data_IF_217426840825
#
_entry.id   IF_217426840825
#
_cell.length_a   1.000
_cell.length_b   1.000
_cell.length_c   1.000
_cell.angle_alpha   90.00
_cell.angle_beta   90.00
_cell.angle_gamma   90.00
#
_symmetry.space_group_name_H-M   'P 1'
#
loop_
_entity.id
_entity.type
_entity.pdbx_description
1 polymer ?
#
# COMPACT_ATOMS: atom_id res chain seq x y z
N UNK A 1 -30.87 62.89 15.70
CA UNK A 1 -31.93 62.40 15.73
C UNK A 1 -32.87 61.78 14.60
N UNK A 2 -33.10 60.74 14.31
CA UNK A 2 -33.07 59.44 15.37
C UNK A 2 -32.71 58.33 14.82
N UNK A 3 -32.14 56.90 15.43
CA UNK A 3 -32.13 55.94 15.94
C UNK A 3 -32.65 54.88 15.82
N UNK A 4 -33.25 53.60 15.03
CA UNK A 4 -33.38 52.81 15.48
C UNK A 4 -32.56 51.78 14.42
N UNK A 5 -32.00 50.39 15.04
CA UNK A 5 -32.14 49.50 16.14
C UNK A 5 -32.24 48.03 15.37
N UNK A 6 -30.88 47.82 15.83
CA UNK A 6 -31.42 45.75 16.08
C UNK A 6 -30.07 45.23 14.96
N UNK A 7 -30.01 44.11 15.19
CA UNK A 7 -29.42 43.48 16.29
C UNK A 7 -28.29 42.44 15.87
N UNK A 8 -27.19 42.18 16.51
CA UNK A 8 -26.27 41.36 16.01
C UNK A 8 -25.62 41.12 17.46
N UNK A 9 -25.61 39.89 17.78
CA UNK A 9 -25.62 39.02 19.33
C UNK A 9 -24.38 38.70 19.21
N UNK A 10 -23.52 39.09 20.47
CA UNK A 10 -22.39 38.72 21.10
C UNK A 10 -22.61 37.36 21.14
N UNK A 11 -20.91 37.26 21.33
CA UNK A 11 -20.77 35.61 21.05
C UNK A 11 -19.87 35.00 22.23
N UNK A 12 -19.55 35.92 23.40
CA UNK A 12 -18.44 35.16 24.52
C UNK A 12 -18.35 34.19 24.88
N UNK A 13 -17.45 33.12 24.76
CA UNK A 13 -17.77 32.02 25.68
C UNK A 13 -15.96 31.68 25.78
N UNK A 14 -15.57 32.68 26.98
CA UNK A 14 -14.19 32.11 28.09
C UNK A 14 -14.34 30.21 28.63
N UNK A 15 -12.71 30.17 28.10
CA UNK A 15 -12.75 28.78 28.70
C UNK A 15 -11.30 29.00 29.07
N UNK A 16 -11.17 29.12 30.48
CA UNK A 16 -9.89 28.79 31.18
C UNK A 16 -10.34 27.48 31.71
N UNK A 17 -9.16 26.45 31.69
CA UNK A 17 -8.97 25.27 32.16
C UNK A 17 -7.45 25.32 32.60
N UNK A 18 -6.73 25.68 33.78
CA UNK A 18 -5.54 25.06 34.15
C UNK A 18 -6.26 24.00 34.79
N UNK A 19 -5.78 22.85 34.89
CA UNK A 19 -5.36 21.67 35.27
C UNK A 19 -3.81 21.11 35.54
N UNK A 20 -3.00 21.64 36.69
CA UNK A 20 -2.45 20.60 37.01
C UNK A 20 -2.20 19.66 37.54
N UNK A 21 -1.53 18.44 36.63
CA UNK A 21 -1.26 17.04 36.73
C UNK A 21 0.05 16.60 37.91
N UNK A 22 -0.31 17.04 39.10
CA UNK A 22 0.89 16.39 40.03
C UNK A 22 1.12 15.24 39.28
N UNK A 23 2.51 15.04 39.20
CA UNK A 23 3.28 13.47 39.68
C UNK A 23 3.96 13.50 40.75
N UNK A 24 3.00 12.78 41.81
CA UNK A 24 3.57 12.37 42.31
C UNK A 24 3.15 11.02 43.08
N UNK A 25 3.98 10.20 42.98
CA UNK A 25 3.51 8.59 44.07
C UNK A 25 5.14 8.18 43.70
N UNK A 26 5.78 8.38 44.83
CA UNK A 26 6.97 7.21 45.28
C UNK A 26 6.20 5.93 45.96
N UNK A 27 6.45 4.94 45.43
CA UNK A 27 6.85 3.77 46.18
C UNK A 27 7.54 2.70 45.98
N UNK A 28 8.49 3.48 46.96
CA UNK A 28 9.50 1.79 47.22
C UNK A 28 8.83 0.99 48.49
N UNK A 29 8.87 -0.13 47.80
CA UNK A 29 8.77 -1.63 48.83
C UNK A 29 10.09 -2.29 48.50
N UNK A 30 10.59 -2.41 49.88
CA UNK A 30 11.71 -3.22 49.94
C UNK A 30 11.07 -4.20 51.20
N UNK A 31 11.06 -5.55 50.78
CA UNK A 31 11.30 -6.48 51.56
C UNK A 31 10.97 -8.16 51.58
N UNK A 32 12.31 -8.64 51.34
CA UNK A 32 12.29 -10.47 51.45
C UNK A 32 11.73 -11.28 51.47
N UNK A 33 12.21 -12.13 50.19
CA UNK A 33 12.75 -14.06 50.65
C UNK A 33 12.15 -14.99 51.01
N UNK A 34 11.80 -15.83 50.07
CA UNK A 34 11.37 -17.36 49.92
C UNK A 34 11.75 -17.83 48.76
N UNK A 35 12.52 -18.65 48.52
CA UNK A 35 13.44 -19.84 47.80
C UNK A 35 12.25 -20.03 46.79
N UNK A 36 12.25 -20.15 45.78
CA UNK A 36 11.86 -20.78 44.82
C UNK A 36 13.14 -20.82 43.38
N UNK A 37 13.66 -21.94 42.88
CA UNK A 37 14.82 -22.22 41.97
C UNK A 37 14.63 -22.18 40.42
N UNK A 38 14.83 -20.88 40.50
CA UNK A 38 14.47 -20.26 39.10
C UNK A 38 15.47 -20.74 38.26
N UNK A 39 15.56 -22.05 37.90
CA UNK A 39 17.00 -22.68 37.04
C UNK A 39 16.84 -21.64 35.61
N UNK A 40 17.59 -20.74 35.34
CA UNK A 40 18.46 -20.22 34.43
C UNK A 40 17.97 -20.55 32.97
N UNK A 41 16.99 -20.54 31.78
CA UNK A 41 16.88 -20.86 30.60
C UNK A 41 18.19 -20.71 29.46
N UNK A 42 19.79 -20.32 30.39
CA UNK A 42 20.47 -19.66 29.26
C UNK A 42 21.65 -20.67 29.67
N UNK A 43 21.59 -21.92 30.56
CA UNK A 43 22.18 -22.70 30.57
C UNK A 43 22.24 -23.84 30.30
N UNK A 44 22.11 -24.10 29.18
CA UNK A 44 21.89 -25.00 28.12
C UNK A 44 23.48 -25.28 27.54
N UNK A 45 24.61 -26.25 27.87
CA UNK A 45 25.38 -26.89 27.56
C UNK A 45 25.84 -26.29 25.79
N UNK A 46 26.15 -25.86 24.99
CA UNK A 46 26.32 -25.97 23.59
C UNK A 46 27.43 -26.88 23.82
N UNK A 47 27.53 -28.06 23.72
CA UNK A 47 28.12 -29.05 23.30
C UNK A 47 27.74 -29.94 21.55
N UNK A 48 28.85 -29.20 21.16
CA UNK A 48 28.93 -30.30 19.93
C UNK A 48 27.85 -31.59 19.25
N UNK A 49 26.98 -31.47 19.09
CA UNK A 49 26.04 -32.56 17.64
C UNK A 49 25.77 -31.33 16.39
N UNK A 50 26.79 -31.61 15.67
CA UNK A 50 26.69 -31.32 14.64
C UNK A 50 25.22 -31.95 13.77
N UNK A 51 24.43 -31.59 14.06
CA UNK A 51 22.89 -31.87 13.16
C UNK A 51 22.97 -31.21 11.68
N UNK A 52 23.46 -32.41 11.03
CA UNK A 52 22.77 -32.21 9.40
C UNK A 52 22.26 -31.04 9.18
N UNK A 53 22.50 -30.49 7.72
CA UNK A 53 21.76 -29.26 7.17
C UNK A 53 20.80 -29.75 6.37
N UNK A 54 19.59 -30.54 6.94
CA UNK A 54 19.03 -31.01 6.09
C UNK A 54 17.55 -31.17 6.69
N UNK A 55 17.17 -29.91 7.17
CA UNK A 55 15.64 -29.61 7.13
C UNK A 55 15.63 -28.26 6.42
N UNK A 56 14.19 -28.04 5.41
CA UNK A 56 13.78 -28.65 4.14
C UNK A 56 13.75 -27.41 3.46
N UNK A 57 14.87 -27.52 2.56
CA UNK A 57 14.74 -26.78 1.73
C UNK A 57 13.49 -26.97 0.40
N UNK A 58 12.41 -27.53 1.13
CA UNK A 58 11.31 -28.00 0.14
C UNK A 58 9.81 -26.68 0.80
N UNK A 59 10.28 -25.72 1.28
CA UNK A 59 9.57 -24.63 1.60
C UNK A 59 10.18 -23.30 1.19
N UNK A 60 11.23 -23.37 0.18
CA UNK A 60 11.44 -22.39 -0.67
C UNK A 60 11.59 -22.54 -2.20
N UNK A 61 10.16 -23.68 -2.56
CA UNK A 61 9.89 -23.86 -3.78
C UNK A 61 8.47 -23.65 -3.91
N UNK A 62 7.83 -21.90 -3.53
CA UNK A 62 7.09 -21.21 -3.79
C UNK A 62 7.80 -19.85 -5.21
N UNK A 63 8.93 -20.10 -5.56
CA UNK A 63 9.24 -18.67 -6.45
C UNK A 63 9.28 -19.06 -7.70
N UNK A 64 9.51 -20.51 -8.65
CA UNK A 64 9.54 -20.74 -9.87
C UNK A 64 8.11 -20.68 -10.41
N UNK A 65 6.88 -20.80 -10.29
CA UNK A 65 5.67 -21.39 -11.19
C UNK A 65 4.73 -19.56 -11.49
N UNK A 66 5.12 -18.42 -11.06
CA UNK A 66 4.16 -17.58 -11.12
C UNK A 66 4.96 -16.05 -11.92
N UNK A 67 5.96 -16.51 -12.56
CA UNK A 67 6.50 -15.66 -13.71
C UNK A 67 5.98 -15.44 -15.13
N UNK A 68 4.62 -14.77 -14.79
CA UNK A 68 4.76 -14.10 -15.93
C UNK A 68 5.09 -12.85 -15.96
N UNK A 69 6.15 -12.75 -17.32
CA UNK A 69 7.01 -11.71 -17.26
C UNK A 69 6.23 -10.07 -17.85
N UNK A 70 5.73 -9.54 -16.30
CA UNK A 70 4.97 -8.94 -16.83
C UNK A 70 5.63 -7.44 -17.69
N UNK A 71 6.52 -7.66 -17.76
CA UNK A 71 7.50 -5.82 -18.68
C UNK A 71 7.31 -6.52 -20.46
N UNK A 72 7.27 -7.86 -20.53
CA UNK A 72 6.92 -8.21 -21.42
C UNK A 72 5.96 -7.79 -22.35
N UNK A 73 4.58 -7.43 -21.89
CA UNK A 73 2.81 -7.24 -22.46
C UNK A 73 2.81 -5.66 -22.33
N UNK A 74 2.81 -6.18 -23.58
CA UNK A 74 2.53 -4.28 -24.26
C UNK A 74 1.02 -3.64 -23.32
N UNK A 75 0.13 -4.59 -23.53
CA UNK A 75 -1.47 -3.81 -23.30
C UNK A 75 -2.04 -4.94 -22.33
N UNK A 76 -1.50 -5.30 -20.82
CA UNK A 76 -2.64 -5.89 -20.30
C UNK A 76 -3.92 -5.66 -20.40
N UNK A 77 -4.58 -4.75 -20.85
CA UNK A 77 -6.15 -4.98 -21.06
C UNK A 77 -6.90 -5.84 -22.22
N UNK A 78 -5.62 -6.11 -23.46
CA UNK A 78 -5.97 -7.09 -24.37
C UNK A 78 -6.10 -8.68 -23.87
N UNK A 79 -5.73 -8.64 -22.75
CA UNK A 79 -5.71 -9.73 -22.02
C UNK A 79 -6.80 -10.68 -21.70
N UNK A 80 -6.97 -11.97 -21.74
CA UNK A 80 -7.91 -12.81 -21.39
C UNK A 80 -7.81 -12.68 -19.84
N UNK A 81 -8.68 -13.28 -19.62
CA UNK A 81 -9.25 -13.21 -17.81
C UNK A 81 -7.90 -14.41 -17.12
N UNK A 82 -7.66 -15.70 -18.07
CA UNK A 82 -6.87 -16.97 -17.74
C UNK A 82 -5.09 -16.51 -17.56
N UNK A 83 -5.09 -15.27 -18.41
CA UNK A 83 -3.62 -14.81 -18.45
C UNK A 83 -3.32 -13.51 -17.94
N UNK A 84 -4.36 -13.44 -16.88
CA UNK A 84 -3.96 -12.36 -15.47
C UNK A 84 -2.71 -12.95 -14.56
N UNK A 85 -2.23 -12.00 -14.01
CA UNK A 85 -1.42 -12.33 -12.38
C UNK A 85 -2.69 -12.91 -11.49
N UNK A 86 -2.00 -14.46 -11.01
CA UNK A 86 -2.34 -14.92 -10.19
C UNK A 86 -1.35 -13.84 -9.01
N UNK A 87 -2.81 -14.38 -7.93
CA UNK A 87 -2.84 -13.45 -6.44
C UNK A 87 -2.78 -14.77 -5.38
N UNK A 88 -2.05 -14.08 -4.48
CA UNK A 88 -2.02 -15.08 -3.07
C UNK A 88 -3.42 -14.82 -2.41
N UNK A 89 -4.16 -13.75 -1.91
CA UNK A 89 -5.41 -13.29 -1.87
C UNK A 89 -6.50 -13.35 -2.98
N UNK A 90 -7.46 -13.81 -2.48
CA UNK A 90 -8.97 -13.43 -3.38
C UNK A 90 -9.13 -11.66 -3.36
N UNK A 91 -8.66 -11.18 -1.91
CA UNK A 91 -9.01 -9.77 -2.04
C UNK A 91 -8.11 -9.02 -2.76
N UNK A 92 -6.84 -9.53 -2.89
CA UNK A 92 -5.92 -8.70 -3.71
C UNK A 92 -6.39 -8.87 -5.45
N UNK A 93 -6.78 -10.25 -5.52
CA UNK A 93 -7.26 -10.70 -7.16
C UNK A 93 -8.36 -9.94 -7.31
N UNK A 94 -9.68 -9.61 -6.41
CA UNK A 94 -10.26 -8.51 -6.35
C UNK A 94 -10.18 -7.17 -6.71
N UNK A 95 -9.22 -6.71 -5.78
CA UNK A 95 -9.04 -5.30 -6.28
C UNK A 95 -8.14 -4.77 -7.23
N UNK A 96 -7.51 -6.08 -8.26
CA UNK A 96 -6.81 -6.12 -9.43
C UNK A 96 -7.87 -5.99 -10.03
N UNK A 97 -9.06 -6.98 -10.39
CA UNK A 97 -10.30 -6.76 -11.34
C UNK A 97 -10.95 -6.01 -11.34
N UNK A 98 -11.10 -4.93 -10.64
CA UNK A 98 -11.52 -3.50 -10.22
C UNK A 98 -10.83 -2.67 -10.79
N UNK A 99 -9.52 -2.86 -10.51
CA UNK A 99 -8.59 -1.67 -11.37
C UNK A 99 -8.85 -2.27 -13.08
N UNK A 100 -8.26 -3.41 -13.24
CA UNK A 100 -8.73 -3.40 -14.61
C UNK A 100 -9.81 -3.06 -15.64
N UNK A 101 -10.95 -3.16 -14.53
CA UNK A 101 -12.64 -2.59 -15.14
C UNK A 101 -12.33 -1.40 -15.12
N UNK A 102 -11.65 -0.40 -14.11
CA UNK A 102 -11.71 0.89 -14.68
C UNK A 102 -10.92 1.62 -15.94
N UNK A 103 -9.96 1.14 -15.84
CA UNK A 103 -9.14 1.47 -17.20
C UNK A 103 -10.03 0.81 -18.24
N UNK A 104 -10.36 -0.14 -18.48
CA UNK A 104 -11.08 -1.08 -19.92
C UNK A 104 -12.48 0.44 -19.63
N UNK A 105 -13.10 1.05 -18.72
CA UNK A 105 -14.14 1.56 -18.82
C UNK A 105 -13.75 3.33 -19.14
N UNK A 106 -12.21 3.60 -18.68
CA UNK A 106 -11.36 4.93 -19.01
C UNK A 106 -11.79 4.75 -20.45
N UNK A 107 -11.05 3.71 -20.81
CA UNK A 107 -10.87 3.72 -22.40
C UNK A 107 -11.72 4.28 -23.07
N UNK A 108 -13.20 3.31 -23.42
CA UNK A 108 -13.87 3.95 -24.22
C UNK A 108 -14.54 5.12 -23.66
N UNK A 109 -14.80 6.04 -22.36
CA UNK A 109 -14.87 7.03 -22.26
C UNK A 109 -14.02 8.04 -23.16
N UNK A 110 -12.57 7.65 -22.95
CA UNK A 110 -11.73 9.07 -23.71
C UNK A 110 -12.68 8.67 -25.29
N UNK A 111 -12.85 7.78 -26.01
CA UNK A 111 -13.21 8.23 -27.12
C UNK A 111 -14.57 9.60 -27.45
N UNK A 112 -15.53 9.22 -26.26
CA UNK A 112 -16.78 10.37 -26.34
C UNK A 112 -16.58 11.52 -25.60
N UNK A 113 -15.40 11.55 -24.24
CA UNK A 113 -15.47 12.22 -23.68
C UNK A 113 -15.39 14.17 -24.16
N UNK A 114 -15.49 15.22 -23.42
CA UNK A 114 -15.33 16.51 -24.14
C UNK A 114 -13.51 16.61 -23.59
N UNK A 115 -12.95 17.60 -24.25
CA UNK A 115 -12.00 17.90 -24.59
C UNK A 115 -11.29 18.58 -23.44
N UNK A 116 -11.52 19.26 -22.27
CA UNK A 116 -11.95 19.68 -20.72
C UNK A 116 -12.09 18.81 -19.67
N UNK A 117 -12.99 17.39 -20.04
CA UNK A 117 -12.84 16.25 -19.26
C UNK A 117 -11.42 15.80 -19.70
N UNK A 118 -11.03 15.07 -20.90
CA UNK A 118 -9.90 14.18 -21.25
C UNK A 118 -8.81 15.41 -20.64
N UNK A 119 -8.49 16.47 -20.44
CA UNK A 119 -7.70 17.37 -19.91
C UNK A 119 -7.79 17.32 -18.40
N UNK A 120 -9.19 17.36 -17.59
CA UNK A 120 -9.03 16.71 -16.24
C UNK A 120 -8.30 15.42 -15.78
N UNK A 121 -8.54 14.84 -16.32
CA UNK A 121 -8.45 13.23 -16.26
C UNK A 121 -6.83 12.95 -16.64
N UNK A 122 -6.07 13.50 -17.37
CA UNK A 122 -4.67 13.77 -17.77
C UNK A 122 -3.89 14.20 -16.49
N UNK A 123 -4.21 15.44 -16.29
CA UNK A 123 -3.34 15.72 -15.15
C UNK A 123 -3.52 14.80 -13.70
N UNK A 124 -4.62 14.74 -13.68
CA UNK A 124 -5.23 13.63 -12.54
C UNK A 124 -3.80 12.57 -12.85
N UNK A 125 -4.36 11.76 -13.62
CA UNK A 125 -3.49 10.66 -14.25
C UNK A 125 -1.71 10.53 -14.23
N UNK A 126 -1.22 11.74 -14.66
CA UNK A 126 0.02 12.06 -14.42
C UNK A 126 0.24 11.87 -12.98
N UNK A 127 -0.74 12.80 -12.42
CA UNK A 127 -0.19 12.75 -10.63
C UNK A 127 0.06 11.87 -9.98
N UNK A 128 -1.24 10.73 -10.82
CA UNK A 128 -1.44 8.95 -9.65
C UNK A 128 -0.38 8.52 -10.16
N UNK A 129 0.25 8.55 -11.67
CA UNK A 129 1.60 7.66 -12.20
C UNK A 129 2.54 8.13 -11.42
N UNK A 130 2.63 8.92 -10.46
CA UNK A 130 3.98 9.67 -9.90
C UNK A 130 3.89 8.37 -8.73
N UNK A 131 2.32 8.73 -7.85
CA UNK A 131 2.54 8.04 -6.72
C UNK A 131 2.15 6.44 -6.97
N UNK A 132 2.01 5.58 -7.79
CA UNK A 132 2.11 4.59 -7.90
C UNK A 132 3.90 4.06 -8.40
N UNK A 133 4.76 4.77 -8.96
CA UNK A 133 5.94 4.76 -9.02
C UNK A 133 6.93 4.62 -8.33
N UNK A 134 6.18 5.56 -6.89
CA UNK A 134 6.81 5.32 -5.12
C UNK A 134 6.30 4.76 -4.61
N UNK A 135 4.94 4.32 -4.90
CA UNK A 135 4.76 2.77 -3.96
C UNK A 135 5.24 1.70 -4.75
N UNK A 136 5.40 1.49 -5.84
CA UNK A 136 6.35 0.23 -6.39
C UNK A 136 7.78 0.56 -5.79
N UNK A 137 8.56 1.44 -5.82
CA UNK A 137 9.63 1.50 -5.33
C UNK A 137 9.74 1.42 -4.05
N UNK A 138 8.99 1.25 -3.11
CA UNK A 138 8.95 1.17 -1.92
C UNK A 138 8.68 -0.52 -1.55
N UNK A 139 7.95 -0.91 -2.49
CA UNK A 139 7.80 -2.62 -2.48
C UNK A 139 9.03 -3.26 -2.81
N UNK A 140 9.38 -2.58 -4.02
CA UNK A 140 10.62 -3.46 -4.47
C UNK A 140 11.54 -3.42 -3.09
N UNK A 141 12.38 -2.31 -2.58
CA UNK A 141 13.04 -2.16 -1.47
C UNK A 141 12.90 -2.82 -0.64
N UNK A 142 11.52 -2.83 0.03
CA UNK A 142 10.94 -3.97 0.86
C UNK A 142 11.05 -5.07 0.82
N UNK A 143 11.24 -5.71 -0.20
CA UNK A 143 11.53 -7.07 -0.91
C UNK A 143 12.94 -7.30 -1.01
N UNK A 144 13.52 -6.56 -1.23
CA UNK A 144 14.98 -6.36 -1.25
C UNK A 144 16.20 -6.58 0.16
N UNK A 145 15.10 -6.14 0.93
CA UNK A 145 15.64 -5.65 2.78
C UNK A 145 15.44 -6.89 3.03
N UNK A 146 15.28 -7.74 2.88
CA UNK A 146 15.18 -9.44 3.00
C UNK A 146 14.28 -9.55 5.11
N UNK A 147 13.86 -8.44 5.98
CA UNK A 147 13.42 -8.93 6.87
C UNK A 147 11.59 -9.42 6.79
N UNK A 148 11.36 -9.56 5.89
CA UNK A 148 10.06 -9.68 5.62
C UNK A 148 9.58 -11.47 6.17
N UNK A 149 8.63 -11.91 6.90
CA UNK A 149 8.01 -13.08 7.00
C UNK A 149 7.78 -13.98 6.05
N UNK A 150 7.79 -15.05 5.32
CA UNK A 150 7.56 -15.87 4.10
C UNK A 150 6.26 -14.94 4.11
N UNK A 151 5.21 -15.10 4.76
CA UNK A 151 4.07 -14.47 4.07
C UNK A 151 3.50 -12.94 4.30
N UNK A 152 4.75 -12.51 5.22
CA UNK A 152 4.47 -10.83 4.60
C UNK A 152 5.14 -10.47 2.79
N UNK A 153 6.02 -11.40 2.73
CA UNK A 153 6.74 -11.33 1.54
C UNK A 153 6.02 -11.50 0.22
N UNK A 154 5.03 -12.64 0.51
CA UNK A 154 4.69 -13.18 -0.37
C UNK A 154 2.92 -12.09 -0.83
N UNK A 155 2.68 -10.89 0.53
CA UNK A 155 1.95 -9.77 0.54
C UNK A 155 2.53 -9.30 -0.03
N UNK A 156 3.73 -8.48 -0.04
CA UNK A 156 4.77 -7.54 -1.00
C UNK A 156 4.43 -7.81 -2.08
N UNK A 157 4.91 -9.05 -2.83
CA UNK A 157 5.13 -9.46 -4.39
C UNK A 157 3.64 -9.14 -4.55
N UNK A 158 2.53 -9.25 -4.34
CA UNK A 158 1.81 -9.53 -4.46
C UNK A 158 0.79 -8.09 -4.66
N UNK A 159 1.36 -6.75 -4.09
CA UNK A 159 1.66 -5.41 -4.27
C UNK A 159 2.19 -4.89 -5.36
N UNK A 160 3.24 -5.45 -5.30
CA UNK A 160 4.65 -5.40 -6.49
C UNK A 160 3.72 -5.56 -7.45
N UNK A 161 3.02 -6.97 -7.73
CA UNK A 161 2.45 -7.29 -8.81
C UNK A 161 1.57 -6.35 -9.36
N UNK A 162 0.36 -6.00 -8.33
CA UNK A 162 -0.15 -4.92 -8.61
C UNK A 162 0.11 -3.59 -9.24
N UNK A 163 1.14 -3.39 -8.54
CA UNK A 163 1.61 -1.76 -8.88
C UNK A 163 1.99 -1.71 -10.57
N UNK A 164 3.36 -3.04 -10.50
CA UNK A 164 3.92 -2.75 -12.17
C UNK A 164 2.71 -2.67 -12.92
N UNK A 165 1.47 -3.11 -12.96
CA UNK A 165 1.01 -3.64 -14.04
C UNK A 165 -0.11 -2.57 -14.07
N UNK A 166 -0.32 -1.64 -12.67
CA UNK A 166 -1.29 -0.23 -12.86
C UNK A 166 -0.41 0.81 -13.48
N UNK A 167 0.79 0.67 -13.33
CA UNK A 167 2.08 1.57 -14.15
C UNK A 167 1.94 1.57 -15.71
N UNK A 168 1.81 0.12 -16.02
CA UNK A 168 1.73 0.27 -17.48
C UNK A 168 0.14 0.56 -17.76
N UNK A 169 -0.56 0.38 -17.30
CA UNK A 169 -2.20 0.72 -17.68
C UNK A 169 -2.33 2.73 -17.62
N UNK A 170 -1.56 2.80 -16.55
CA UNK A 170 -1.76 4.59 -16.39
C UNK A 170 -0.72 5.65 -17.45
N UNK A 171 0.33 4.33 -18.02
CA UNK A 171 1.30 5.06 -19.17
C UNK A 171 0.69 4.88 -20.30
N UNK A 172 -0.18 3.71 -20.52
CA UNK A 172 -0.85 3.66 -21.21
C UNK A 172 -2.16 4.87 -21.87
N UNK A 173 -2.91 4.80 -20.67
CA UNK A 173 -4.13 5.87 -20.60
C UNK A 173 -3.53 7.20 -20.48
N UNK A 174 -2.49 7.59 -20.34
CA UNK A 174 -1.91 8.75 -20.44
C UNK A 174 -1.61 8.99 -21.65
N UNK A 175 -1.03 8.23 -22.59
CA UNK A 175 -0.70 8.50 -24.03
C UNK A 175 -2.16 8.33 -24.48
N UNK A 176 -2.71 7.70 -25.06
CA UNK A 176 -4.23 7.70 -25.31
C UNK A 176 -4.97 9.35 -25.04
N UNK A 177 -4.91 9.92 -23.53
CA UNK A 177 -5.20 11.25 -23.02
C UNK A 177 -4.50 12.19 -23.77
N UNK A 178 -2.91 11.75 -23.78
CA UNK A 178 -2.41 12.73 -24.29
C UNK A 178 -2.28 12.68 -26.07
N UNK A 179 -2.67 12.14 -27.06
CA UNK A 179 -3.25 11.99 -28.18
C UNK A 179 -4.11 12.46 -28.18
N UNK A 180 -5.10 12.66 -27.50
CA UNK A 180 -6.66 12.81 -28.17
C UNK A 180 -6.77 14.75 -27.59
N UNK A 181 -5.63 14.92 -26.66
CA UNK A 181 -5.77 16.50 -26.40
C UNK A 181 -4.96 17.11 -27.44
N UNK A 182 -3.65 16.47 -28.18
CA UNK A 182 -2.85 16.76 -29.15
C UNK A 182 -3.89 16.79 -30.59
N UNK A 183 -4.71 16.11 -30.49
CA UNK A 183 -5.69 15.86 -31.97
C UNK A 183 -6.78 17.23 -32.12
N UNK A 184 -6.93 17.56 -30.76
CA UNK A 184 -7.91 18.85 -30.79
C UNK A 184 -9.34 18.49 -31.57
N UNK A 185 -9.75 17.02 -31.66
CA UNK A 185 -11.11 16.46 -31.79
C UNK A 185 -12.16 16.58 -30.57
N UNK A 186 -13.00 17.47 -30.95
CA UNK A 186 -13.76 17.61 -30.35
C UNK A 186 -15.43 16.77 -30.27
#
# INVERSE_FOLDING_TARGET
>A
MDEVGGAGTEFERNIDTDADLDTDTDADDENEGSKGKIKSAFDLDFDDQNVGNDLPNMLLGEDEEDSMNLDEIDNILDLSDNQFPKFTLAKNKARFLRMVSWYRNKEEWIEVAPLSGVTKLFKQQTKELEGIRSSKLDYEMELETGTLTPSQRSYRRDELKMCKVQEKMAVHLISKLQVKIKSGRR
#
